data_IF_929820317604
#
_entry.id   IF_929820317604
#
_cell.length_a   1.000
_cell.length_b   1.000
_cell.length_c   1.000
_cell.angle_alpha   90.00
_cell.angle_beta   90.00
_cell.angle_gamma   90.00
#
_symmetry.space_group_name_H-M   'P 1'
#
loop_
_entity.id
_entity.type
_entity.pdbx_description
1 polymer ?
#
# COMPACT_ATOMS: atom_id res chain seq x y z
N UNK A 1 19.19 23.06 -11.37
CA UNK A 1 19.86 22.22 -10.61
C UNK A 1 19.27 22.83 -8.86
N UNK A 2 18.54 21.82 -8.38
CA UNK A 2 17.92 21.36 -6.78
C UNK A 2 19.41 22.29 -6.05
N UNK A 3 19.47 23.15 -5.53
CA UNK A 3 20.44 23.49 -4.59
C UNK A 3 20.30 22.63 -3.40
N UNK A 4 21.60 22.68 -2.15
CA UNK A 4 21.16 22.21 -1.23
C UNK A 4 20.29 22.98 -0.06
N UNK A 5 19.44 22.21 0.63
CA UNK A 5 18.47 22.98 1.52
C UNK A 5 18.68 22.04 3.05
N UNK A 6 18.04 23.10 4.07
CA UNK A 6 18.14 22.47 5.25
C UNK A 6 16.82 23.15 5.79
N UNK A 7 15.94 22.41 6.35
CA UNK A 7 14.87 22.42 6.69
C UNK A 7 15.05 22.10 8.55
N UNK A 8 14.79 23.25 8.91
CA UNK A 8 14.68 23.22 10.78
C UNK A 8 12.89 23.32 11.26
N UNK A 9 12.89 22.42 11.95
CA UNK A 9 11.70 21.90 12.47
C UNK A 9 11.73 21.53 14.09
N UNK A 10 11.04 21.98 15.19
CA UNK A 10 11.08 21.80 16.14
C UNK A 10 10.20 20.60 16.24
N UNK A 11 10.96 19.59 17.08
CA UNK A 11 10.30 18.12 17.95
C UNK A 11 10.35 18.63 19.57
N UNK A 12 9.26 18.13 20.17
CA UNK A 12 9.07 18.03 21.48
C UNK A 12 10.01 17.17 22.23
N UNK A 13 10.68 16.02 21.69
CA UNK A 13 11.37 15.32 22.42
C UNK A 13 13.12 15.88 22.27
N UNK A 14 13.59 16.04 20.96
CA UNK A 14 14.76 16.10 20.66
C UNK A 14 15.12 17.99 20.19
N UNK A 15 14.30 18.19 20.84
CA UNK A 15 14.38 20.17 20.08
C UNK A 15 14.45 20.30 19.08
N UNK A 16 15.43 21.24 17.86
CA UNK A 16 15.68 21.55 16.80
C UNK A 16 15.92 20.34 15.82
N UNK A 17 15.48 20.27 15.08
CA UNK A 17 15.77 18.78 13.93
C UNK A 17 15.73 19.81 12.68
N UNK A 18 16.84 19.01 12.15
CA UNK A 18 17.24 19.67 10.85
C UNK A 18 17.60 18.41 9.56
N UNK A 19 16.77 18.72 8.38
CA UNK A 19 16.64 17.72 7.52
C UNK A 19 17.26 18.51 6.20
N UNK A 20 18.12 17.71 5.63
CA UNK A 20 18.98 17.89 4.27
C UNK A 20 18.45 17.55 3.15
N UNK A 21 18.28 18.17 2.03
CA UNK A 21 17.92 17.93 0.97
C UNK A 21 18.01 18.44 -0.34
N UNK A 22 17.91 17.96 -1.43
CA UNK A 22 18.32 18.81 -2.86
C UNK A 22 19.58 17.77 -3.51
N UNK A 23 19.47 18.05 -4.79
CA UNK A 23 20.87 17.32 -5.54
C UNK A 23 22.36 17.12 -4.86
N UNK A 24 22.23 18.89 -3.81
CA UNK A 24 23.78 19.35 -3.81
C UNK A 24 23.31 19.23 -2.13
N UNK A 25 22.73 18.21 -1.69
CA UNK A 25 22.24 17.50 -0.12
C UNK A 25 23.75 17.19 0.78
N UNK A 26 24.98 16.57 0.04
CA UNK A 26 25.77 16.45 0.58
C UNK A 26 26.41 17.52 1.46
N UNK A 27 25.89 18.41 0.73
CA UNK A 27 26.48 19.84 1.46
C UNK A 27 26.26 20.29 3.22
N UNK A 28 24.56 20.06 2.42
CA UNK A 28 24.05 20.22 3.54
C UNK A 28 24.31 20.10 4.69
N UNK A 29 24.83 18.41 4.68
CA UNK A 29 24.83 17.11 5.70
C UNK A 29 26.79 18.00 6.30
N UNK A 30 27.44 18.25 5.63
CA UNK A 30 28.54 19.21 5.77
C UNK A 30 28.74 20.52 6.31
N UNK A 31 27.83 21.02 6.41
CA UNK A 31 27.36 22.19 7.16
C UNK A 31 26.80 22.35 8.46
N UNK A 32 25.85 20.95 8.54
CA UNK A 32 24.95 20.66 9.37
C UNK A 32 26.18 19.80 10.70
N UNK A 33 27.08 19.03 10.20
CA UNK A 33 28.11 18.69 10.86
C UNK A 33 29.30 19.83 11.20
N UNK A 34 29.72 20.44 10.48
CA UNK A 34 30.52 21.55 11.33
C UNK A 34 29.86 22.56 12.27
N UNK A 35 28.58 22.69 12.29
CA UNK A 35 27.69 23.44 12.84
C UNK A 35 27.60 22.69 14.64
N UNK A 36 27.89 21.62 14.49
CA UNK A 36 27.64 20.67 15.78
C UNK A 36 26.44 20.19 15.94
N UNK A 37 25.70 20.00 14.41
CA UNK A 37 24.40 19.08 14.86
C UNK A 37 25.00 17.35 14.98
N UNK A 38 24.16 16.67 15.67
CA UNK A 38 24.30 15.04 15.52
C UNK A 38 23.31 14.44 14.97
N UNK A 39 23.82 13.61 13.87
CA UNK A 39 22.74 12.69 13.16
C UNK A 39 22.16 11.42 13.78
N UNK A 40 21.42 10.64 13.90
CA UNK A 40 20.83 9.59 14.35
C UNK A 40 20.50 8.94 13.59
N UNK A 41 20.06 7.27 13.89
CA UNK A 41 20.42 6.31 13.10
C UNK A 41 19.67 6.04 11.82
N UNK A 42 18.36 7.04 12.59
CA UNK A 42 17.17 7.32 11.53
C UNK A 42 17.52 8.39 10.23
N UNK A 43 18.99 8.73 9.87
CA UNK A 43 19.46 9.59 9.58
C UNK A 43 19.40 11.04 10.16
N UNK A 44 17.90 11.48 10.62
CA UNK A 44 17.76 12.77 11.16
C UNK A 44 18.99 13.36 11.48
N UNK A 45 18.87 14.79 11.46
CA UNK A 45 20.30 15.51 12.31
C UNK A 45 18.77 16.10 13.46
N UNK A 46 19.66 16.45 14.85
CA UNK A 46 19.14 17.29 15.84
C UNK A 46 20.55 18.17 16.22
N UNK A 47 20.22 18.89 16.81
CA UNK A 47 20.30 20.33 17.82
C UNK A 47 20.95 19.18 18.98
N UNK A 48 21.99 19.17 19.56
CA UNK A 48 22.16 18.52 21.14
C UNK A 48 21.41 19.19 22.40
N UNK A 49 21.10 18.50 23.36
CA UNK A 49 20.42 19.27 24.15
C UNK A 49 21.01 20.23 24.71
N UNK A 50 22.81 20.47 25.08
CA UNK A 50 23.20 21.74 25.28
C UNK A 50 23.72 22.74 24.15
N UNK A 51 22.78 22.77 22.99
CA UNK A 51 22.95 23.72 21.91
C UNK A 51 22.27 24.61 22.15
N UNK A 52 23.39 25.76 21.99
CA UNK A 52 22.96 27.02 22.32
C UNK A 52 21.69 27.51 20.90
N UNK A 53 21.45 29.02 21.17
CA UNK A 53 21.20 29.84 19.98
C UNK A 53 22.54 30.35 18.85
N UNK A 54 23.46 29.98 19.37
CA UNK A 54 25.19 30.38 18.98
C UNK A 54 25.01 29.43 18.38
N UNK A 55 24.76 27.90 17.94
CA UNK A 55 24.74 26.66 17.10
C UNK A 55 23.98 27.16 15.84
N UNK A 56 22.90 27.68 15.80
CA UNK A 56 21.88 28.16 14.85
C UNK A 56 22.15 29.05 14.23
N UNK A 57 22.78 30.35 14.70
CA UNK A 57 23.56 31.19 14.05
C UNK A 57 25.17 30.78 13.07
N UNK A 58 25.74 29.78 13.68
CA UNK A 58 27.33 28.80 13.57
C UNK A 58 26.23 27.98 12.07
N UNK A 59 25.39 27.63 12.21
CA UNK A 59 24.60 26.60 11.40
C UNK A 59 24.56 27.54 10.03
N UNK A 60 23.79 28.79 10.44
CA UNK A 60 23.15 29.72 9.16
C UNK A 60 25.23 30.36 8.20
N UNK A 61 25.69 30.43 9.00
CA UNK A 61 27.30 30.84 8.47
C UNK A 61 27.75 29.68 7.69
N UNK A 62 28.19 28.54 8.12
CA UNK A 62 28.52 27.04 7.29
C UNK A 62 27.85 27.10 6.34
N UNK A 63 26.04 26.85 6.46
CA UNK A 63 25.21 26.81 5.30
C UNK A 63 25.44 27.74 3.94
N UNK A 64 25.90 29.08 4.29
CA UNK A 64 26.36 30.28 3.59
C UNK A 64 27.49 29.88 2.69
N UNK A 65 28.41 29.41 3.47
CA UNK A 65 29.95 28.45 3.04
C UNK A 65 29.92 27.81 2.09
N UNK A 66 29.24 26.10 2.36
CA UNK A 66 28.68 25.53 1.47
C UNK A 66 27.23 25.41 0.54
N UNK A 67 27.18 26.73 0.33
CA UNK A 67 26.23 27.16 -0.65
C UNK A 67 25.06 26.33 -0.34
N UNK A 68 24.40 26.59 0.97
CA UNK A 68 23.10 25.45 1.51
C UNK A 68 22.32 26.68 1.73
N UNK A 69 20.92 26.36 1.34
CA UNK A 69 20.09 27.34 2.41
C UNK A 69 19.31 27.16 3.71
N UNK A 70 18.71 27.47 4.55
CA UNK A 70 18.05 27.33 5.82
C UNK A 70 17.21 28.11 5.59
N UNK A 71 16.38 26.95 5.82
CA UNK A 71 14.80 27.24 6.41
C UNK A 71 13.83 26.87 7.69
N UNK A 72 13.09 27.25 8.32
CA UNK A 72 12.76 27.33 9.12
C UNK A 72 11.14 27.05 8.65
N UNK A 73 10.73 25.87 9.16
CA UNK A 73 9.60 24.92 8.94
C UNK A 73 8.73 26.00 10.24
N UNK A 74 7.61 26.14 10.07
CA UNK A 74 6.21 26.65 11.07
C UNK A 74 5.53 25.59 11.85
N UNK A 75 6.25 24.43 11.08
CA UNK A 75 5.05 23.02 11.68
C UNK A 75 5.97 22.35 12.83
N UNK A 76 5.43 21.33 13.62
CA UNK A 76 6.16 20.41 14.22
C UNK A 76 6.93 19.24 13.23
N UNK A 77 7.67 18.75 13.16
CA UNK A 77 8.58 17.74 13.27
C UNK A 77 7.74 16.70 12.58
N UNK A 78 7.66 16.21 11.54
CA UNK A 78 6.45 14.98 11.25
C UNK A 78 6.97 13.98 12.10
N UNK A 79 7.50 13.26 12.44
CA UNK A 79 8.33 12.43 13.50
C UNK A 79 7.38 12.51 14.91
N UNK A 80 7.09 13.66 15.26
CA UNK A 80 6.23 13.35 16.71
C UNK A 80 5.09 13.32 16.23
N UNK A 81 4.32 13.59 15.01
CA UNK A 81 3.19 13.92 14.71
C UNK A 81 2.60 12.28 14.21
N UNK A 82 3.59 11.84 13.55
CA UNK A 82 3.22 10.03 13.37
C UNK A 82 3.44 9.50 14.52
N UNK A 83 4.17 10.14 15.62
CA UNK A 83 4.42 8.61 16.58
C UNK A 83 3.39 9.21 17.63
N UNK A 84 2.40 10.24 17.75
CA UNK A 84 1.50 10.69 18.26
C UNK A 84 0.27 10.00 17.78
N UNK A 85 0.26 10.02 16.30
CA UNK A 85 -1.03 9.37 15.44
C UNK A 85 -1.25 7.31 15.56
N UNK A 86 0.34 7.23 15.56
CA UNK A 86 0.56 5.83 16.20
C UNK A 86 0.25 5.16 17.51
N UNK A 87 0.52 5.59 18.53
CA UNK A 87 0.13 5.58 19.75
C UNK A 87 -1.58 5.72 19.87
N UNK A 88 -2.32 6.30 18.97
CA UNK A 88 -3.74 6.72 19.07
C UNK A 88 -4.36 5.66 18.09
N UNK A 89 -3.84 5.02 17.18
CA UNK A 89 -4.29 3.96 15.93
C UNK A 89 -4.74 2.81 16.54
N UNK A 90 -5.55 2.21 16.41
CA UNK A 90 -6.14 0.77 16.42
C UNK A 90 -5.07 0.07 16.05
N UNK A 91 -4.36 -1.03 17.33
CA UNK A 91 -3.68 -2.26 17.06
C UNK A 91 -1.94 -1.82 17.15
N UNK A 92 -1.13 -2.35 16.50
CA UNK A 92 0.38 -1.84 17.10
C UNK A 92 1.05 -1.48 16.22
N UNK A 93 0.89 -0.02 15.85
CA UNK A 93 1.67 1.33 14.81
C UNK A 93 2.76 1.19 15.31
N UNK A 94 3.63 1.50 14.43
CA UNK A 94 5.29 1.99 14.95
C UNK A 94 5.32 3.14 13.52
N UNK A 95 6.18 3.89 14.17
CA UNK A 95 6.30 5.44 13.12
C UNK A 95 7.48 5.24 12.72
N UNK A 96 7.94 5.13 11.64
CA UNK A 96 9.38 5.75 11.66
C UNK A 96 9.78 6.94 10.71
N UNK A 97 10.77 7.71 10.86
CA UNK A 97 10.71 8.52 9.40
C UNK A 97 11.66 8.20 8.39
N UNK A 98 10.86 8.48 6.84
CA UNK A 98 12.04 8.33 5.88
C UNK A 98 12.43 9.76 5.51
N UNK A 99 13.84 10.14 5.11
CA UNK A 99 14.70 10.89 4.58
C UNK A 99 14.90 10.75 3.34
N UNK A 100 14.13 11.49 2.31
CA UNK A 100 14.15 11.22 0.79
C UNK A 100 15.34 12.58 0.37
N UNK A 101 16.18 12.64 0.99
CA UNK A 101 17.26 13.65 1.00
C UNK A 101 17.30 14.21 -0.63
N UNK A 102 17.68 12.96 -1.69
CA UNK A 102 17.44 13.58 -3.09
C UNK A 102 16.71 13.23 -3.75
N UNK A 103 16.46 14.37 -4.85
CA UNK A 103 14.77 14.08 -5.51
C UNK A 103 14.38 12.95 -6.30
N UNK A 104 15.39 12.17 -6.66
CA UNK A 104 15.28 11.03 -7.03
C UNK A 104 15.18 10.00 -6.18
N UNK A 105 15.20 10.13 -5.00
CA UNK A 105 14.58 8.97 -3.95
C UNK A 105 13.37 9.13 -3.86
N UNK A 106 12.79 10.34 -4.01
CA UNK A 106 11.49 10.05 -3.99
C UNK A 106 10.67 10.01 -5.04
N UNK A 107 11.09 9.79 -6.40
CA UNK A 107 10.71 8.88 -7.74
C UNK A 107 10.54 7.46 -7.51
N UNK A 108 11.15 7.35 -6.51
CA UNK A 108 11.65 5.50 -6.47
C UNK A 108 10.29 4.94 -6.03
N UNK A 109 9.63 5.84 -4.91
CA UNK A 109 8.51 5.63 -3.98
C UNK A 109 7.21 5.30 -4.82
N UNK A 110 7.36 5.89 -5.87
CA UNK A 110 5.98 6.10 -6.76
C UNK A 110 5.34 5.40 -7.69
N UNK A 111 6.58 3.96 -7.84
CA UNK A 111 5.69 2.62 -7.94
C UNK A 111 5.06 1.88 -6.73
N UNK A 112 5.84 2.29 -5.48
CA UNK A 112 4.48 1.83 -4.64
C UNK A 112 3.83 2.34 -3.83
N UNK A 113 3.50 3.07 -4.37
CA UNK A 113 2.53 4.51 -3.77
C UNK A 113 1.31 3.43 -4.40
N UNK A 114 0.28 3.21 -3.53
CA UNK A 114 -1.25 2.65 -3.92
C UNK A 114 -2.52 3.55 -3.45
N UNK A 115 -2.24 4.26 -4.51
CA UNK A 115 -2.99 5.67 -4.16
C UNK A 115 -4.03 5.96 -5.40
N UNK A 116 -5.28 6.42 -5.58
CA UNK A 116 -6.12 6.76 -6.77
C UNK A 116 -6.90 8.66 -6.45
N UNK A 117 -6.00 8.70 -5.33
CA UNK A 117 -6.40 10.21 -4.64
C UNK A 117 -5.37 11.41 -4.92
N UNK A 118 -4.97 12.29 -3.96
CA UNK A 118 -4.19 13.39 -4.38
C UNK A 118 -2.82 12.97 -3.83
N UNK A 119 -2.46 11.94 -3.01
CA UNK A 119 -1.20 11.37 -2.56
C UNK A 119 -0.01 10.92 -3.35
N UNK A 120 -0.44 10.22 -4.54
CA UNK A 120 0.38 9.58 -5.19
C UNK A 120 0.42 11.07 -6.57
N UNK A 121 -0.16 11.93 -6.94
CA UNK A 121 0.42 12.96 -7.37
C UNK A 121 1.00 14.11 -6.55
N UNK A 122 0.81 14.17 -5.31
CA UNK A 122 1.83 15.29 -4.61
C UNK A 122 3.32 14.70 -4.59
N UNK A 123 3.61 13.31 -4.25
CA UNK A 123 4.07 12.40 -4.94
C UNK A 123 5.03 12.70 -6.18
N UNK A 124 4.38 13.06 -7.00
CA UNK A 124 4.82 13.10 -8.47
C UNK A 124 5.75 14.22 -8.52
N UNK A 125 4.96 15.38 -8.53
CA UNK A 125 4.27 16.81 -8.78
C UNK A 125 5.07 17.96 -7.56
N UNK A 126 5.18 17.82 -6.44
CA UNK A 126 5.72 18.33 -5.33
C UNK A 126 6.96 17.66 -5.04
N UNK A 127 7.91 18.53 -4.10
CA UNK A 127 8.76 18.15 -3.45
C UNK A 127 8.52 17.68 -2.11
N UNK A 128 9.20 16.35 -1.70
CA UNK A 128 8.85 16.13 -0.45
C UNK A 128 10.10 15.64 0.04
N UNK A 129 10.85 16.27 0.95
CA UNK A 129 12.04 15.50 1.34
C UNK A 129 11.95 14.82 2.25
N UNK A 130 10.68 14.77 2.91
CA UNK A 130 10.77 13.51 4.05
C UNK A 130 9.36 13.61 4.19
N UNK A 131 9.46 11.79 4.92
CA UNK A 131 7.98 11.30 4.94
C UNK A 131 7.86 10.54 6.70
N UNK A 132 6.62 10.38 6.90
CA UNK A 132 6.80 9.41 8.38
C UNK A 132 6.17 8.16 7.20
N UNK A 133 6.83 6.94 7.94
CA UNK A 133 5.94 5.59 7.27
C UNK A 133 5.19 5.11 8.79
N UNK A 134 3.99 4.66 8.27
CA UNK A 134 3.18 4.08 9.57
C UNK A 134 2.73 2.66 9.47
N UNK A 135 3.40 1.60 10.28
CA UNK A 135 3.17 0.22 9.46
C UNK A 135 2.49 -0.33 10.92
N UNK A 136 1.30 -1.03 10.56
CA UNK A 136 0.89 -1.72 11.52
C UNK A 136 1.69 -3.38 11.65
N UNK A 137 1.59 -3.92 12.96
CA UNK A 137 2.94 -5.38 13.07
C UNK A 137 2.02 -6.58 12.50
N UNK A 138 0.73 -6.19 12.92
CA UNK A 138 -0.33 -7.20 12.94
C UNK A 138 -0.61 -7.62 11.38
N UNK A 139 -1.52 -7.04 10.48
CA UNK A 139 -1.76 -6.95 9.37
C UNK A 139 -0.73 -6.74 8.11
N UNK A 140 0.44 -6.00 8.60
CA UNK A 140 1.73 -5.85 7.99
C UNK A 140 1.49 -4.57 7.15
N UNK A 141 0.15 -3.79 7.74
CA UNK A 141 -0.38 -2.65 6.75
C UNK A 141 0.49 -1.52 6.38
N UNK A 142 1.12 -0.84 5.82
CA UNK A 142 2.29 0.02 5.97
C UNK A 142 1.44 1.64 4.97
N UNK A 143 1.50 2.42 5.90
CA UNK A 143 1.01 3.82 5.01
C UNK A 143 2.18 4.89 5.17
N UNK A 144 1.75 5.91 4.03
CA UNK A 144 2.57 6.84 3.76
C UNK A 144 2.37 8.13 4.54
N UNK A 145 3.03 8.83 5.48
CA UNK A 145 2.56 10.02 6.33
C UNK A 145 2.69 11.53 5.62
N UNK A 146 2.25 12.60 5.00
CA UNK A 146 3.13 13.30 4.57
C UNK A 146 2.40 14.16 4.97
N UNK A 147 3.17 15.63 4.81
CA UNK A 147 2.87 17.16 4.78
C UNK A 147 1.93 17.08 3.84
N UNK A 148 1.01 17.79 3.90
CA UNK A 148 0.01 18.49 3.01
C UNK A 148 1.32 19.30 2.17
N UNK A 149 1.36 19.18 0.78
CA UNK A 149 1.63 20.20 0.16
C UNK A 149 0.80 21.24 -0.39
N UNK A 150 1.69 22.56 0.00
CA UNK A 150 0.39 24.12 -0.28
C UNK A 150 -0.29 24.28 0.67
N UNK A 151 -0.11 24.11 1.39
CA UNK A 151 -1.43 23.34 3.10
C UNK A 151 -0.56 23.90 4.56
N UNK A 152 -0.55 24.37 5.18
CA UNK A 152 0.76 24.61 6.31
C UNK A 152 -0.06 24.00 7.14
N UNK A 153 -0.54 23.24 7.54
CA UNK A 153 -1.57 22.54 9.01
C UNK A 153 -2.29 21.02 8.46
N UNK A 154 -1.98 20.88 6.99
CA UNK A 154 -2.64 19.81 6.85
C UNK A 154 -1.52 18.44 6.57
N UNK A 155 -2.30 17.15 7.24
CA UNK A 155 -1.23 16.19 6.49
C UNK A 155 -2.42 15.20 5.54
N UNK A 156 -1.51 14.62 4.91
CA UNK A 156 -2.07 13.14 3.37
C UNK A 156 -1.25 12.09 3.97
N UNK A 157 -2.43 10.98 4.06
CA UNK A 157 -2.37 10.07 4.43
C UNK A 157 -2.56 9.36 3.14
N UNK A 158 -1.94 7.57 2.46
CA UNK A 158 -2.32 7.00 1.80
C UNK A 158 -1.80 5.42 1.98
N UNK A 159 -1.92 5.04 1.36
CA UNK A 159 -0.82 3.29 1.72
C UNK A 159 0.32 2.66 0.51
N UNK A 160 1.46 2.21 1.07
CA UNK A 160 2.21 1.47 0.11
C UNK A 160 0.96 -0.08 -0.30
N UNK A 161 1.61 -0.48 -1.65
CA UNK A 161 0.81 -1.61 -2.55
C UNK A 161 1.33 -3.06 -1.37
N UNK A 162 -0.51 -3.64 -1.03
CA UNK A 162 -0.17 -4.52 0.04
C UNK A 162 0.92 -5.54 -0.83
N UNK A 163 1.63 -6.08 -0.18
CA UNK A 163 2.44 -7.63 -0.59
C UNK A 163 2.03 -8.46 -1.25
N UNK A 164 2.55 -9.32 -2.21
CA UNK A 164 1.63 -9.89 -3.30
C UNK A 164 0.92 -8.87 -4.33
N UNK A 165 0.74 -8.06 -4.10
CA UNK A 165 -0.79 -7.19 -5.35
C UNK A 165 0.56 -6.68 -5.78
N UNK A 166 0.36 -6.55 -7.29
CA UNK A 166 1.02 -5.99 -8.03
C UNK A 166 -0.13 -4.86 -8.38
N UNK A 167 0.17 -3.33 -8.43
CA UNK A 167 -0.03 -2.48 -8.63
C UNK A 167 0.20 -1.10 -7.17
N UNK A 168 1.12 -0.72 -8.80
CA UNK A 168 1.15 0.92 -8.26
C UNK A 168 0.41 2.21 -8.30
N UNK A 169 0.64 3.35 -8.57
CA UNK A 169 0.13 4.50 -8.95
C UNK A 169 -0.95 4.50 -10.08
N UNK A 170 -1.90 4.62 -9.99
CA UNK A 170 -3.19 4.72 -10.87
C UNK A 170 -3.86 2.96 -10.76
N UNK A 171 -3.48 1.97 -9.93
CA UNK A 171 -4.51 1.14 -9.87
C UNK A 171 -5.83 1.66 -9.48
N UNK A 172 -6.92 1.39 -10.54
CA UNK A 172 -8.30 1.43 -10.00
C UNK A 172 -8.73 0.89 -9.01
N UNK A 173 -8.43 0.20 -8.14
CA UNK A 173 -8.64 -0.38 -7.06
C UNK A 173 -8.24 0.19 -5.54
N UNK A 174 -6.94 1.33 -5.98
CA UNK A 174 -6.42 1.98 -5.09
C UNK A 174 -7.61 2.75 -3.99
N UNK A 175 -7.25 2.40 -2.68
CA UNK A 175 -7.93 3.43 -1.88
C UNK A 175 -7.62 5.02 -2.33
N UNK A 176 -8.42 6.17 -2.17
CA UNK A 176 -7.92 7.27 -2.19
C UNK A 176 -7.98 7.72 -0.72
N UNK A 177 -6.42 8.67 -1.18
CA UNK A 177 -5.93 9.13 -0.02
C UNK A 177 -6.74 10.00 0.46
N UNK A 178 -6.21 10.27 1.95
CA UNK A 178 -7.26 10.78 3.10
C UNK A 178 -6.34 11.95 3.56
N UNK A 179 -7.26 13.79 3.38
CA UNK A 179 -6.78 14.53 4.45
C UNK A 179 -6.71 14.28 5.61
N UNK A 180 -5.63 14.25 6.78
CA UNK A 180 -5.70 14.47 8.30
C UNK A 180 -5.45 16.49 8.78
N UNK A 181 -6.46 16.17 10.08
CA UNK A 181 -5.99 17.14 10.40
C UNK A 181 -4.91 17.31 11.04
N UNK A 182 -4.62 18.84 12.13
CA UNK A 182 -2.91 18.40 12.83
C UNK A 182 -3.42 18.03 13.83
N UNK A 183 -4.61 17.33 14.22
CA UNK A 183 -4.97 17.01 15.86
C UNK A 183 -4.44 15.76 15.86
N UNK A 184 -3.80 15.15 16.53
CA UNK A 184 -3.11 13.51 16.55
C UNK A 184 -4.85 12.67 16.78
N UNK A 185 -5.80 13.24 17.84
CA UNK A 185 -6.97 12.77 18.11
C UNK A 185 -7.78 12.60 16.94
N UNK A 186 -8.42 13.63 16.26
CA UNK A 186 -9.18 13.08 14.99
C UNK A 186 -8.69 13.18 13.80
N UNK A 187 -7.17 13.09 13.67
CA UNK A 187 -6.74 12.32 12.53
C UNK A 187 -6.38 10.91 12.76
N UNK A 188 -6.42 10.20 14.09
CA UNK A 188 -6.37 8.59 14.41
C UNK A 188 -7.78 8.43 14.16
N UNK A 189 -8.92 9.11 14.61
CA UNK A 189 -10.57 8.97 14.35
C UNK A 189 -10.81 8.62 13.01
N UNK A 190 -9.97 9.76 12.18
CA UNK A 190 -10.46 9.66 10.66
C UNK A 190 -9.40 8.75 9.85
N UNK A 191 -8.73 8.11 10.09
CA UNK A 191 -7.80 6.93 9.46
C UNK A 191 -8.93 5.70 9.83
N UNK A 192 -8.99 5.59 11.75
CA UNK A 192 -9.80 4.48 11.98
C UNK A 192 -11.25 4.15 11.20
N UNK A 193 -12.10 5.26 11.53
CA UNK A 193 -13.35 5.33 10.59
C UNK A 193 -13.83 5.35 9.18
N UNK A 194 -12.58 5.69 8.62
CA UNK A 194 -12.66 6.17 7.09
C UNK A 194 -11.90 5.33 6.80
N UNK A 195 -10.42 5.42 6.54
CA UNK A 195 -9.30 5.06 5.59
C UNK A 195 -9.11 4.05 6.35
N UNK A 196 -9.29 3.42 7.38
CA UNK A 196 -8.45 1.78 7.06
C UNK A 196 -9.56 0.59 6.77
N UNK A 197 -11.44 1.08 6.89
CA UNK A 197 -12.08 0.27 6.35
C UNK A 197 -12.10 0.40 4.62
N UNK A 198 -11.35 1.87 4.06
CA UNK A 198 -11.98 1.43 3.00
C UNK A 198 -10.39 1.17 2.17
N UNK A 199 -9.21 0.66 3.08
CA UNK A 199 -8.09 0.18 2.54
C UNK A 199 -8.54 -1.31 2.62
N UNK A 200 -9.09 -2.16 3.43
CA UNK A 200 -9.43 -3.21 3.61
C UNK A 200 -10.51 -3.72 2.57
N UNK A 201 -11.48 -2.81 2.36
CA UNK A 201 -12.05 -2.87 1.10
C UNK A 201 -11.17 -2.97 -0.47
N UNK A 202 -10.65 -2.17 -0.29
CA UNK A 202 -9.81 -2.21 -1.90
C UNK A 202 -9.03 -3.27 -1.70
N UNK A 203 -8.26 -3.59 -0.78
CA UNK A 203 -7.92 -4.80 -0.63
C UNK A 203 -8.23 -5.79 -1.72
N UNK A 204 -9.35 -5.92 -0.35
CA UNK A 204 -10.48 -7.46 -0.32
C UNK A 204 -10.90 -7.27 -2.30
N UNK A 205 -11.09 -6.49 -2.99
CA UNK A 205 -11.51 -5.55 -4.13
C UNK A 205 -10.51 -6.33 -5.09
N UNK A 206 -9.24 -5.91 -4.54
CA UNK A 206 -8.32 -6.09 -5.78
C UNK A 206 -7.86 -7.43 -5.69
N UNK A 207 -7.37 -8.28 -4.58
CA UNK A 207 -7.51 -9.73 -4.47
C UNK A 207 -8.31 -10.34 -5.22
N UNK A 208 -9.68 -10.09 -4.93
CA UNK A 208 -10.79 -10.78 -5.85
C UNK A 208 -10.92 -10.59 -7.34
N UNK A 209 -10.15 -9.23 -7.71
CA UNK A 209 -10.14 -9.08 -8.79
C UNK A 209 -9.02 -9.78 -9.70
N UNK A 210 -7.59 -10.06 -8.90
CA UNK A 210 -6.70 -10.67 -9.56
C UNK A 210 -6.79 -12.08 -9.29
N UNK A 211 -7.75 -12.70 -8.51
CA UNK A 211 -7.76 -14.32 -8.62
C UNK A 211 -8.96 -14.32 -10.12
N UNK A 212 -9.37 -13.88 -9.81
CA UNK A 212 -10.41 -13.71 -10.61
C UNK A 212 -10.42 -13.51 -12.67
N UNK A 213 -9.19 -12.31 -12.40
CA UNK A 213 -8.62 -12.37 -14.11
C UNK A 213 -7.62 -13.61 -14.24
N UNK A 214 -7.03 -14.65 -12.89
CA UNK A 214 -6.43 -16.21 -13.18
C UNK A 214 -7.14 -16.65 -13.58
N UNK A 215 -8.91 -16.88 -13.12
CA UNK A 215 -9.70 -17.68 -13.70
C UNK A 215 -10.27 -17.73 -15.37
N UNK A 216 -10.14 -16.49 -15.59
CA UNK A 216 -10.51 -16.11 -16.70
C UNK A 216 -9.84 -16.55 -18.02
N UNK A 217 -8.38 -16.32 -17.21
CA UNK A 217 -6.99 -16.85 -18.29
C UNK A 217 -6.49 -18.14 -18.60
N UNK A 218 -6.81 -18.98 -16.90
CA UNK A 218 -6.22 -20.42 -16.98
C UNK A 218 -7.59 -20.82 -18.34
N UNK A 219 -8.97 -20.38 -17.47
CA UNK A 219 -10.03 -20.91 -18.59
C UNK A 219 -10.43 -20.63 -20.35
N UNK A 220 -9.45 -19.52 -20.44
CA UNK A 220 -9.21 -19.14 -21.36
C UNK A 220 -8.07 -20.14 -22.54
N UNK A 221 -6.61 -20.35 -21.57
CA UNK A 221 -5.60 -21.20 -22.41
C UNK A 221 -6.74 -22.55 -22.65
N UNK A 222 -7.34 -22.86 -21.12
CA UNK A 222 -7.52 -24.52 -21.24
C UNK A 222 -8.55 -25.13 -22.62
N UNK A 223 -9.46 -24.22 -22.90
CA UNK A 223 -10.09 -23.89 -23.91
C UNK A 223 -9.49 -24.06 -25.16
N UNK A 224 -8.54 -23.40 -25.51
CA UNK A 224 -7.81 -23.26 -26.38
C UNK A 224 -7.05 -24.45 -26.94
N UNK A 225 -6.51 -25.22 -25.67
CA UNK A 225 -5.99 -26.55 -24.86
C UNK A 225 -6.31 -27.85 -25.69
N UNK A 226 -7.94 -27.78 -25.00
CA UNK A 226 -8.67 -28.68 -25.52
C UNK A 226 -9.53 -28.72 -26.71
N UNK A 227 -9.45 -27.50 -27.55
CA UNK A 227 -9.55 -27.64 -29.17
C UNK A 227 -8.64 -27.88 -29.70
N UNK A 228 -7.53 -27.68 -29.17
CA UNK A 228 -6.00 -28.33 -30.35
C UNK A 228 -5.93 -29.67 -29.90
N UNK A 229 -6.59 -30.31 -28.56
CA UNK A 229 -6.27 -31.68 -28.63
C UNK A 229 -7.25 -32.41 -29.08
N UNK A 230 -8.33 -31.77 -29.55
CA UNK A 230 -9.45 -32.82 -29.65
C UNK A 230 -9.48 -32.40 -31.11
N UNK A 231 -8.87 -30.97 -32.14
CA UNK A 231 -8.62 -31.32 -33.78
C UNK A 231 -7.27 -32.29 -33.81
N UNK A 232 -6.44 -32.01 -32.77
CA UNK A 232 -4.97 -32.19 -33.74
C UNK A 232 -4.41 -31.73 -34.17
N UNK A 233 -4.74 -30.20 -34.63
CA UNK A 233 -4.39 -29.39 -35.17
C UNK A 233 -4.42 -27.89 -34.70
N UNK A 234 -3.09 -27.43 -34.68
CA UNK A 234 -3.34 -25.57 -34.49
C UNK A 234 -4.80 -24.47 -34.89
N UNK A 235 -4.85 -23.55 -34.41
CA UNK A 235 -6.35 -22.40 -34.44
C UNK A 235 -6.32 -22.12 -36.12
N UNK A 236 -4.77 -22.33 -36.63
CA UNK A 236 -4.84 -21.93 -38.15
C UNK A 236 -5.23 -23.30 -38.91
N UNK A 237 -5.48 -24.00 -38.90
CA UNK A 237 -5.92 -25.25 -39.28
C UNK A 237 -4.37 -26.21 -39.56
N UNK A 238 -3.43 -25.63 -39.27
CA UNK A 238 -1.89 -26.66 -39.42
C UNK A 238 -1.69 -27.88 -38.68
N UNK A 239 -1.56 -28.62 -38.45
CA UNK A 239 -1.80 -30.47 -38.27
C UNK A 239 -0.63 -30.45 -37.16
N UNK A 240 -0.78 -30.84 -36.15
CA UNK A 240 -0.19 -30.64 -34.56
C UNK A 240 0.83 -32.31 -35.03
N UNK A 241 1.96 -32.55 -34.81
CA UNK A 241 2.40 -34.20 -34.71
C UNK A 241 2.41 -34.41 -33.01
N UNK A 242 2.37 -35.55 -32.59
CA UNK A 242 2.65 -35.73 -31.22
C UNK A 242 3.16 -35.57 -30.50
N UNK A 243 4.18 -34.93 -30.79
CA UNK A 243 5.83 -34.42 -29.92
C UNK A 243 5.12 -32.93 -30.08
N UNK A 244 4.78 -32.23 -30.88
CA UNK A 244 4.16 -31.22 -30.60
C UNK A 244 2.82 -30.53 -29.70
N UNK A 245 1.99 -31.87 -29.69
CA UNK A 245 0.72 -31.52 -28.39
C UNK A 245 1.16 -32.05 -27.27
N UNK A 246 2.44 -33.12 -27.04
CA UNK A 246 2.75 -33.22 -25.91
C UNK A 246 3.41 -31.96 -25.46
N UNK A 247 4.77 -31.08 -25.99
CA UNK A 247 5.00 -30.21 -25.88
C UNK A 247 4.36 -28.60 -25.60
N UNK A 248 3.09 -29.02 -25.72
CA UNK A 248 2.05 -28.13 -25.72
C UNK A 248 1.45 -28.16 -24.41
N UNK A 249 1.04 -29.77 -24.25
CA UNK A 249 0.48 -29.44 -22.70
C UNK A 249 0.94 -29.75 -21.85
N UNK A 250 2.58 -29.32 -22.35
CA UNK A 250 3.35 -29.11 -20.61
C UNK A 250 3.52 -27.88 -20.48
N UNK A 251 3.31 -26.88 -22.03
CA UNK A 251 3.89 -25.45 -21.64
C UNK A 251 2.31 -25.22 -20.89
N UNK A 252 1.61 -25.38 -21.12
CA UNK A 252 -0.16 -25.51 -20.71
C UNK A 252 0.02 -25.54 -19.27
N UNK A 253 0.19 -26.63 -19.07
CA UNK A 253 0.33 -27.30 -17.57
C UNK A 253 1.85 -26.09 -16.59
N UNK A 254 2.48 -25.50 -16.80
CA UNK A 254 3.52 -24.65 -16.37
C UNK A 254 2.94 -23.61 -16.48
N UNK A 255 2.35 -23.05 -17.43
CA UNK A 255 1.50 -21.63 -17.21
C UNK A 255 0.44 -21.77 -16.58
N UNK A 256 -0.23 -22.49 -16.32
CA UNK A 256 -1.35 -22.59 -15.08
C UNK A 256 -1.10 -22.69 -14.07
N UNK A 257 -0.15 -23.63 -13.45
CA UNK A 257 0.89 -23.85 -12.06
C UNK A 257 1.28 -22.20 -11.91
N UNK A 258 1.69 -21.41 -12.89
CA UNK A 258 2.68 -20.48 -12.75
C UNK A 258 1.39 -19.29 -11.95
N UNK A 259 0.35 -18.91 -12.75
CA UNK A 259 -0.76 -18.08 -12.22
C UNK A 259 -1.49 -19.37 -11.10
N UNK A 260 -1.74 -20.29 -11.35
CA UNK A 260 -2.31 -20.81 -10.26
C UNK A 260 -1.71 -20.40 -8.77
N UNK A 261 -0.35 -20.24 -8.73
CA UNK A 261 0.50 -19.17 -7.67
C UNK A 261 -0.14 -18.18 -6.99
N UNK A 262 -0.75 -17.34 -7.94
CA UNK A 262 -1.75 -15.97 -7.61
C UNK A 262 -2.56 -16.47 -6.62
N UNK A 263 -3.33 -17.41 -7.14
CA UNK A 263 -4.56 -17.95 -6.07
C UNK A 263 -4.52 -18.32 -5.02
N UNK A 264 -2.97 -19.38 -5.00
CA UNK A 264 -2.65 -19.83 -3.97
C UNK A 264 -2.12 -18.78 -2.88
N UNK A 265 -1.39 -17.49 -3.02
CA UNK A 265 -0.94 -16.30 -2.09
C UNK A 265 -2.16 -15.44 -1.75
N UNK A 266 -3.65 -16.03 -2.43
CA UNK A 266 -4.55 -14.61 -2.02
C UNK A 266 -5.81 -15.10 -1.47
N UNK A 267 -6.56 -16.71 -2.00
CA UNK A 267 -7.57 -17.17 -1.64
C UNK A 267 -7.70 -17.60 -0.45
N UNK A 268 -7.05 -17.91 0.77
CA UNK A 268 -6.68 -18.34 1.47
C UNK A 268 -7.29 -17.80 2.35
N UNK A 269 -7.27 -15.94 2.57
CA UNK A 269 -7.34 -15.05 2.99
C UNK A 269 -8.81 -14.65 2.97
N UNK A 270 -9.14 -14.96 1.48
CA UNK A 270 -10.93 -14.81 1.06
C UNK A 270 -11.51 -16.08 1.77
N UNK A 271 -11.29 -16.98 1.37
CA UNK A 271 -11.88 -18.59 2.40
C UNK A 271 -12.47 -18.04 4.04
N UNK A 272 -11.41 -17.51 4.70
CA UNK A 272 -11.48 -16.94 5.83
C UNK A 272 -12.50 -16.41 5.97
N UNK A 273 -12.91 -15.71 4.93
CA UNK A 273 -14.01 -14.61 5.03
C UNK A 273 -15.31 -14.96 4.63
N UNK A 274 -15.30 -16.46 3.81
CA UNK A 274 -16.30 -17.05 3.30
C UNK A 274 -17.58 -17.62 4.22
N UNK A 275 -18.92 -17.19 4.01
CA UNK A 275 -19.77 -17.58 5.15
C UNK A 275 -20.96 -18.03 4.11
N UNK A 276 -20.65 -19.23 3.76
CA UNK A 276 -22.12 -19.72 2.70
C UNK A 276 -23.38 -20.14 3.25
N UNK A 277 -23.38 -20.21 4.47
CA UNK A 277 -24.47 -20.83 5.52
C UNK A 277 -25.35 -19.40 5.80
N UNK A 278 -24.78 -17.92 5.43
CA UNK A 278 -25.20 -16.80 5.31
C UNK A 278 -25.66 -16.19 4.11
N UNK A 279 -25.47 -17.02 3.23
CA UNK A 279 -25.77 -16.46 1.79
C UNK A 279 -26.91 -16.82 1.19
N UNK A 280 -27.37 -16.54 -0.12
CA UNK A 280 -28.01 -17.02 -0.89
C UNK A 280 -27.59 -18.34 -1.51
N UNK A 281 -26.41 -18.33 -1.36
CA UNK A 281 -26.49 -20.31 -2.17
C UNK A 281 -25.85 -21.08 -0.96
N UNK A 282 -25.92 -21.53 -0.03
CA UNK A 282 -25.59 -22.05 1.09
C UNK A 282 -25.14 -23.70 0.61
N UNK A 283 -25.04 -24.00 -1.16
CA UNK A 283 -24.68 -25.27 -1.51
C UNK A 283 -23.00 -24.97 -1.97
N UNK A 284 -22.66 -23.83 -2.04
CA UNK A 284 -21.31 -23.43 -2.20
C UNK A 284 -20.52 -23.48 -1.30
N UNK A 285 -20.53 -24.09 -0.02
CA UNK A 285 -19.98 -24.54 1.08
C UNK A 285 -19.21 -25.85 0.33
N UNK A 286 -19.77 -26.85 -0.36
CA UNK A 286 -19.08 -28.02 -0.71
C UNK A 286 -17.69 -27.62 -1.59
N UNK A 287 -17.96 -26.99 -2.49
CA UNK A 287 -17.15 -25.94 -3.75
C UNK A 287 -16.02 -25.00 -3.02
N UNK A 288 -16.35 -24.61 -1.82
CA UNK A 288 -15.20 -23.79 -0.72
C UNK A 288 -14.69 -24.82 -0.34
N UNK A 289 -15.16 -26.06 0.74
CA UNK A 289 -14.21 -26.87 1.10
C UNK A 289 -13.47 -27.72 -0.04
N UNK A 290 -13.59 -27.71 -1.40
CA UNK A 290 -13.00 -28.35 -2.30
C UNK A 290 -11.69 -27.90 -2.38
N UNK A 291 -12.17 -26.62 -2.64
CA UNK A 291 -11.16 -25.36 -3.24
C UNK A 291 -10.35 -25.43 -1.94
N UNK A 292 -10.23 -25.48 -0.80
CA UNK A 292 -9.99 -25.19 0.61
C UNK A 292 -9.01 -26.22 0.77
N UNK A 293 -9.10 -27.34 0.16
CA UNK A 293 -8.36 -28.38 0.39
C UNK A 293 -7.25 -28.66 -1.12
N UNK A 294 -7.62 -28.37 -2.03
CA UNK A 294 -6.85 -28.15 -2.89
C UNK A 294 -5.61 -26.82 -3.28
N UNK A 295 -6.06 -25.53 -2.22
CA UNK A 295 -5.12 -24.57 -2.57
C UNK A 295 -4.20 -25.07 -1.31
N UNK A 296 -4.70 -25.66 -0.24
CA UNK A 296 -3.60 -26.18 1.23
C UNK A 296 -2.71 -27.73 0.25
N UNK A 297 -3.18 -28.37 -0.79
CA UNK A 297 -2.60 -29.08 -1.50
C UNK A 297 -1.11 -28.51 -2.34
N UNK A 298 -1.59 -27.28 -2.69
CA UNK A 298 -0.66 -26.43 -3.32
C UNK A 298 0.52 -25.94 -2.56
N UNK A 299 0.01 -25.03 -1.76
CA UNK A 299 0.66 -24.64 -0.74
C UNK A 299 2.18 -25.66 -0.67
N UNK A 300 1.80 -27.16 0.43
CA UNK A 300 2.13 -27.86 0.81
C UNK A 300 3.34 -28.13 0.00
N UNK A 301 3.06 -28.78 -1.91
CA UNK A 301 3.73 -28.51 -3.28
C UNK A 301 4.77 -27.59 -3.21
N UNK A 302 4.29 -26.33 -3.29
CA UNK A 302 5.33 -25.29 -3.47
C UNK A 302 6.67 -25.12 -1.98
N UNK A 303 5.64 -25.37 -0.92
CA UNK A 303 6.72 -25.63 0.26
C UNK A 303 8.00 -26.68 0.11
N UNK A 304 7.29 -27.66 -0.68
CA UNK A 304 8.44 -29.14 -1.00
C UNK A 304 9.24 -28.61 -2.25
N UNK A 305 8.87 -27.40 -3.18
CA UNK A 305 9.35 -27.07 -3.95
C UNK A 305 10.84 -26.01 -3.74
N UNK A 306 10.14 -25.19 -2.73
CA UNK A 306 11.41 -23.83 -2.14
C UNK A 306 12.30 -24.59 -0.89
N UNK A 307 12.17 -25.52 -0.16
CA UNK A 307 12.81 -26.04 0.88
C UNK A 307 13.24 -27.49 0.69
N UNK A 308 12.83 -28.25 -0.21
CA UNK A 308 12.77 -29.46 -0.56
C UNK A 308 13.91 -30.08 -1.77
N UNK A 309 14.56 -31.15 -2.01
CA UNK A 309 14.78 -31.76 -3.16
C UNK A 309 14.08 -30.98 -4.65
N UNK A 310 14.60 -30.24 -5.84
CA UNK A 310 14.39 -30.23 -6.73
C UNK A 310 12.93 -31.48 -7.17
N UNK A 311 12.07 -31.01 -7.10
CA UNK A 311 10.71 -32.26 -7.74
C UNK A 311 11.11 -32.22 -9.21
N UNK A 312 11.09 -33.50 -9.78
CA UNK A 312 10.97 -33.37 -11.34
C UNK A 312 9.54 -32.72 -12.07
N UNK A 313 9.65 -31.83 -13.43
CA UNK A 313 9.12 -30.79 -13.28
C UNK A 313 7.62 -31.42 -13.69
N UNK A 314 8.09 -33.03 -14.95
CA UNK A 314 6.67 -34.11 -15.17
C UNK A 314 5.83 -34.39 -13.45
N UNK A 315 6.92 -34.90 -12.81
CA UNK A 315 5.82 -35.16 -11.05
C UNK A 315 5.48 -33.55 -10.32
N UNK A 316 5.92 -32.55 -10.31
CA UNK A 316 5.79 -31.57 -10.43
C UNK A 316 4.16 -31.06 -11.33
N UNK A 317 3.61 -31.21 -12.44
CA UNK A 317 2.63 -30.69 -13.50
C UNK A 317 1.87 -32.06 -12.76
N UNK A 318 1.77 -33.22 -12.40
CA UNK A 318 1.14 -34.17 -12.52
C UNK A 318 0.19 -33.99 -10.66
N UNK A 319 0.73 -33.90 -9.81
CA UNK A 319 0.47 -33.02 -8.29
C UNK A 319 -0.39 -31.63 -8.59
N UNK A 320 0.49 -30.53 -9.47
CA UNK A 320 -0.26 -29.28 -9.85
C UNK A 320 -1.64 -29.49 -9.92
N UNK A 321 -1.88 -30.32 -11.30
CA UNK A 321 -3.06 -30.73 -11.84
C UNK A 321 -4.24 -30.57 -11.14
N UNK A 322 -5.04 -31.56 -10.33
CA UNK A 322 -6.25 -31.77 -9.66
C UNK A 322 -6.54 -30.36 -9.00
N UNK A 323 -5.59 -29.52 -8.46
CA UNK A 323 -5.49 -28.14 -7.78
C UNK A 323 -6.14 -27.51 -8.81
N UNK A 324 -5.60 -26.95 -9.83
CA UNK A 324 -6.05 -26.48 -11.22
C UNK A 324 -7.16 -26.75 -11.50
N UNK A 325 -7.64 -27.83 -11.98
CA UNK A 325 -8.91 -28.68 -12.03
C UNK A 325 -10.02 -28.40 -11.47
N UNK A 326 -9.62 -28.36 -9.88
CA UNK A 326 -10.74 -27.96 -8.22
C UNK A 326 -11.44 -26.24 -9.03
N UNK A 327 -10.13 -25.77 -9.08
CA UNK A 327 -10.63 -24.52 -9.42
C UNK A 327 -11.01 -23.59 -10.55
N UNK A 328 -10.72 -24.85 -11.96
CA UNK A 328 -12.01 -24.37 -13.16
C UNK A 328 -13.05 -24.97 -13.06
N UNK A 329 -13.06 -25.74 -12.41
CA UNK A 329 -14.76 -26.24 -11.81
C UNK A 329 -15.21 -25.48 -10.52
N UNK A 330 -14.76 -25.28 -9.47
CA UNK A 330 -15.31 -24.43 -8.61
C UNK A 330 -15.43 -23.07 -8.25
N UNK A 331 -13.89 -22.40 -8.82
CA UNK A 331 -13.78 -20.80 -8.97
C UNK A 331 -14.75 -20.11 -9.05
N UNK A 332 -15.84 -20.14 -10.02
CA UNK A 332 -16.96 -19.17 -9.77
C UNK A 332 -17.64 -19.12 -8.51
N UNK A 333 -17.99 -20.64 -7.77
CA UNK A 333 -18.43 -20.36 -7.06
C UNK A 333 -17.90 -19.79 -5.54
N UNK A 334 -16.42 -19.97 -5.48
CA UNK A 334 -15.75 -19.47 -4.98
C UNK A 334 -15.92 -17.41 -5.12
N UNK A 335 -15.68 -16.97 -6.31
CA UNK A 335 -15.97 -15.92 -6.53
C UNK A 335 -17.11 -15.04 -6.31
N UNK A 336 -17.91 -15.53 -6.23
CA UNK A 336 -19.30 -15.66 -5.66
C UNK A 336 -19.39 -15.19 -4.42
N UNK A 337 -18.68 -15.98 -3.08
CA UNK A 337 -18.58 -16.11 -2.36
C UNK A 337 -17.72 -14.97 -1.88
N UNK A 338 -16.84 -14.69 -2.51
CA UNK A 338 -15.67 -13.51 -1.49
C UNK A 338 -16.10 -12.36 -2.03
N UNK A 339 -16.84 -12.19 -2.99
CA UNK A 339 -17.40 -11.22 -3.23
C UNK A 339 -18.60 -10.66 -2.56
N UNK A 340 -19.44 -11.51 -2.44
CA UNK A 340 -20.49 -10.93 -0.85
C UNK A 340 -19.57 -10.89 0.46
N UNK A 341 -18.62 -11.61 0.79
CA UNK A 341 -17.96 -11.20 2.15
C UNK A 341 -17.30 -9.99 2.33
N UNK A 342 -17.47 -9.18 0.98
CA UNK A 342 -16.16 -7.79 1.21
C UNK A 342 -16.26 -7.32 2.43
N UNK A 343 -15.48 -6.62 3.13
CA UNK A 343 -15.30 -6.30 4.35
C UNK A 343 -16.77 -4.78 4.16
N UNK A 344 -17.52 -4.63 5.33
CA UNK A 344 -18.91 -4.35 4.96
C UNK A 344 -18.38 -2.76 5.37
N UNK A 345 -18.81 -1.98 4.61
CA UNK A 345 -18.81 -0.06 4.63
C UNK A 345 -19.94 -0.26 5.61
N UNK A 346 -19.61 0.19 7.24
CA UNK A 346 -19.90 0.64 7.70
C UNK A 346 -20.84 2.20 7.19
N UNK A 347 -22.08 1.79 7.22
CA UNK A 347 -23.08 3.19 6.72
C UNK A 347 -22.42 4.05 7.20
N UNK A 348 -22.15 5.51 6.97
CA UNK A 348 -21.71 6.59 7.75
C UNK A 348 -22.95 7.17 8.22
N UNK A 349 -23.79 6.61 9.60
CA UNK A 349 -24.47 7.42 9.80
C UNK A 349 -25.15 8.60 9.06
N UNK A 350 -25.89 8.95 8.56
CA UNK A 350 -26.52 9.84 7.82
C UNK A 350 -26.25 11.35 8.56
N UNK A 351 -24.81 12.33 8.55
CA UNK A 351 -24.50 13.46 9.60
C UNK A 351 -25.50 13.85 9.04
N UNK A 352 -26.51 14.47 10.35
CA UNK A 352 -27.45 14.71 10.69
C UNK A 352 -27.24 16.30 9.86
N UNK A 353 -28.02 16.83 8.91
CA UNK A 353 -28.06 18.18 8.11
C UNK A 353 -27.94 18.94 9.19
N UNK A 354 -26.69 20.25 8.91
CA UNK A 354 -26.39 21.10 10.09
C UNK A 354 -27.72 21.92 10.20
N UNK A 355 -27.69 22.14 11.93
CA UNK A 355 -28.48 22.78 12.28
C UNK A 355 -28.60 24.17 11.47
N UNK A 356 -30.60 24.36 11.07
CA UNK A 356 -30.88 25.69 10.61
C UNK A 356 -30.51 26.70 11.42
N UNK A 357 -29.71 27.56 10.52
CA UNK A 357 -29.07 28.96 10.96
C UNK A 357 -30.88 29.34 11.79
N UNK A 358 -30.13 29.67 13.25
CA UNK A 358 -31.32 30.86 13.72
C UNK A 358 -31.48 31.87 12.93
N UNK A 359 -33.15 32.82 12.85
CA UNK A 359 -33.01 33.88 11.96
C UNK A 359 -32.37 34.92 12.87
N UNK A 360 -31.50 35.98 12.04
CA UNK A 360 -30.41 37.05 12.81
C UNK A 360 -32.01 38.03 13.62
N UNK A 361 -32.06 38.06 14.90
CA UNK A 361 -32.80 39.15 15.36
C UNK A 361 -32.49 40.83 15.22
N UNK A 362 -33.30 40.91 14.28
CA UNK A 362 -32.83 42.50 13.72
C UNK A 362 -32.78 43.50 15.18
N UNK A 363 -31.74 43.68 14.74
CA UNK A 363 -31.23 45.22 16.24
C UNK A 363 -32.89 46.26 15.65
N UNK A 364 -33.28 46.21 17.23
CA UNK A 364 -34.53 47.39 17.22
C UNK A 364 -33.79 48.71 17.33
N UNK A 365 -34.18 49.03 16.69
CA UNK A 365 -34.15 50.54 16.26
C UNK A 365 -34.30 51.55 17.13
N UNK A 366 -33.69 52.26 18.18
CA UNK A 366 -34.28 53.49 19.02
C UNK A 366 -34.22 54.68 18.68
N UNK A 367 -35.44 54.84 18.76
CA UNK A 367 -35.86 56.39 17.65
C UNK A 367 -36.19 56.88 19.35
N UNK A 368 -35.23 58.25 19.53
CA UNK A 368 -35.33 59.67 20.26
C UNK A 368 -35.73 59.71 21.87
#
# INVERSE_FOLDING_TARGET
MAEAQIILSHSRESGIVAIASGEQYPWAHTALAESGFQRDDDGVWHLPAGGTQTTVVDLVTCAKRHRASVHTSSRRYIGDAARDLARLLPGQWHASVEIYAHPAWQEDLVPWIWDSGDLGRAVQSERIPYAAVLTDAAPGTTLLFVERPGHHLGYLVGAFSPEGLEGGYGDPHAPPSIVLPPFPGRAAQALTDRYLPAYEQAVHARQTAAIAGVLADIRSEHDAWQAMNASGSYSDATPLSAAALGASTELFLDHAWRRFLTVVDHAPTLLDRCQPANSPWPDDASALSRLADAVSDAEALLDEIVHGDAVPAQERRARAWPAIETWLTDGDAFLRQARLSAPHRRPALPVTAPARPLPEARPAYRSH
#
